data_IF_095461465038
#
_entry.id   IF_095461465038
#
_cell.length_a   1.000
_cell.length_b   1.000
_cell.length_c   1.000
_cell.angle_alpha   90.00
_cell.angle_beta   90.00
_cell.angle_gamma   90.00
#
_symmetry.space_group_name_H-M   'P 1'
#
loop_
_entity.id
_entity.type
_entity.pdbx_description
1 polymer ?
#
# COMPACT_ATOMS: atom_id res chain seq x y z
N UNK A 1 -35.02 15.00 5.37
CA UNK A 1 -34.09 14.49 6.31
C UNK A 1 -32.87 14.48 5.79
N UNK A 2 -31.72 14.75 6.46
CA UNK A 2 -30.41 14.73 5.07
C UNK A 2 -29.53 13.39 5.32
N UNK A 3 -29.14 13.11 4.18
CA UNK A 3 -28.64 11.39 4.31
C UNK A 3 -27.43 11.45 5.21
N UNK A 4 -27.19 12.70 5.81
CA UNK A 4 -25.36 12.44 6.63
C UNK A 4 -25.91 11.91 8.14
N UNK A 5 -27.34 12.42 8.50
CA UNK A 5 -27.88 12.01 9.69
C UNK A 5 -28.44 10.38 9.75
N UNK A 6 -29.27 10.22 8.98
CA UNK A 6 -29.24 8.75 8.56
C UNK A 6 -27.59 8.23 8.74
N UNK A 7 -27.04 8.31 7.89
CA UNK A 7 -25.88 7.34 7.79
C UNK A 7 -25.11 7.61 9.38
N UNK A 8 -25.27 8.32 10.02
CA UNK A 8 -24.81 8.68 11.24
C UNK A 8 -25.56 7.83 12.30
N UNK A 9 -27.13 7.66 12.45
CA UNK A 9 -27.74 7.11 12.83
C UNK A 9 -27.82 5.61 13.07
N UNK A 10 -27.43 5.14 11.32
CA UNK A 10 -27.54 3.82 11.22
C UNK A 10 -25.73 2.90 10.76
N UNK A 11 -24.94 4.42 11.69
CA UNK A 11 -23.10 3.97 11.43
C UNK A 11 -22.88 2.67 11.97
N UNK A 12 -23.41 2.25 13.31
CA UNK A 12 -22.56 0.62 13.56
C UNK A 12 -22.97 -0.34 12.76
N UNK A 13 -24.11 -0.43 12.37
CA UNK A 13 -25.09 -1.44 11.32
C UNK A 13 -24.13 -1.57 10.15
N UNK A 14 -24.04 -0.04 9.48
CA UNK A 14 -23.12 0.07 7.69
C UNK A 14 -21.72 -0.69 8.15
N UNK A 15 -20.78 0.07 9.58
CA UNK A 15 -19.80 -0.19 9.84
C UNK A 15 -19.51 -2.18 9.81
N UNK A 16 -20.70 -2.85 10.68
CA UNK A 16 -20.35 -4.32 11.03
C UNK A 16 -20.84 -4.91 9.73
N UNK A 17 -21.69 -4.79 8.78
CA UNK A 17 -22.05 -4.88 7.71
C UNK A 17 -21.12 -4.87 6.47
N UNK A 18 -20.29 -3.50 6.35
CA UNK A 18 -19.30 -3.61 5.51
C UNK A 18 -18.20 -4.29 5.98
N UNK A 19 -18.11 -4.26 7.37
CA UNK A 19 -16.77 -5.27 7.77
C UNK A 19 -16.85 -7.09 7.07
N UNK A 20 -18.39 -7.08 7.61
CA UNK A 20 -18.50 -8.53 6.91
C UNK A 20 -18.38 -8.99 5.81
N UNK A 21 -18.88 -8.17 4.92
CA UNK A 21 -18.95 -8.02 3.51
C UNK A 21 -17.40 -8.33 2.92
N UNK A 22 -16.49 -7.34 3.51
CA UNK A 22 -15.07 -7.18 3.26
C UNK A 22 -14.25 -8.55 3.76
N UNK A 23 -14.71 -9.58 5.14
CA UNK A 23 -14.39 -10.17 5.24
C UNK A 23 -14.86 -11.63 4.57
N UNK A 24 -15.36 -11.79 3.60
CA UNK A 24 -16.08 -12.68 2.75
C UNK A 24 -15.31 -12.48 1.18
N UNK A 25 -14.57 -11.26 1.16
CA UNK A 25 -13.48 -11.50 -0.13
C UNK A 25 -12.17 -11.84 0.67
N UNK A 26 -11.90 -12.49 0.91
CA UNK A 26 -11.12 -13.71 2.10
C UNK A 26 -11.33 -15.15 1.91
N UNK A 27 -10.50 -16.09 1.60
CA UNK A 27 -10.58 -17.27 1.60
C UNK A 27 -11.48 -17.68 2.92
N UNK A 28 -12.10 -18.79 2.88
CA UNK A 28 -12.89 -18.92 3.99
C UNK A 28 -12.07 -19.39 4.96
N UNK A 29 -11.34 -20.07 4.70
CA UNK A 29 -10.34 -20.06 6.62
C UNK A 29 -9.96 -19.08 6.61
N UNK A 30 -9.11 -18.06 6.13
CA UNK A 30 -8.94 -16.63 6.40
C UNK A 30 -10.21 -16.08 6.96
N UNK A 31 -11.14 -16.19 6.76
CA UNK A 31 -12.66 -15.56 6.62
C UNK A 31 -12.95 -15.48 7.89
N UNK A 32 -13.17 -17.24 8.22
CA UNK A 32 -13.62 -17.67 9.72
C UNK A 32 -12.60 -17.49 10.36
N UNK A 33 -11.07 -16.84 10.18
CA UNK A 33 -10.52 -16.38 11.75
C UNK A 33 -10.60 -14.89 11.58
N UNK A 34 -10.57 -14.23 11.00
CA UNK A 34 -10.77 -12.54 11.17
C UNK A 34 -12.07 -12.36 11.80
N UNK A 35 -13.23 -12.92 11.41
CA UNK A 35 -14.35 -12.48 12.08
C UNK A 35 -14.48 -13.24 13.48
N UNK A 36 -13.52 -14.33 14.04
CA UNK A 36 -14.28 -14.85 15.45
C UNK A 36 -13.34 -14.07 16.50
N UNK A 37 -12.01 -13.32 16.08
CA UNK A 37 -11.16 -13.07 17.14
C UNK A 37 -11.05 -11.37 16.86
N UNK A 38 -11.35 -11.00 18.22
CA UNK A 38 -11.78 -9.33 18.25
C UNK A 38 -10.62 -8.77 18.64
N UNK A 39 -9.31 -8.92 19.80
CA UNK A 39 -8.60 -8.99 20.03
C UNK A 39 -7.40 -8.62 19.28
N UNK A 40 -6.91 -7.34 19.01
CA UNK A 40 -5.59 -6.20 17.95
C UNK A 40 -4.65 -7.35 18.28
N UNK A 41 -4.20 -8.06 18.89
CA UNK A 41 -2.80 -8.47 19.21
C UNK A 41 -2.97 -10.02 18.63
N UNK A 42 -4.08 -10.73 19.06
CA UNK A 42 -4.61 -12.19 18.15
C UNK A 42 -4.52 -11.82 16.52
N UNK A 43 -5.96 -10.38 16.17
CA UNK A 43 -6.22 -9.97 14.78
C UNK A 43 -5.84 -8.87 14.05
N UNK A 44 -4.49 -8.59 14.00
CA UNK A 44 -4.09 -7.14 13.50
C UNK A 44 -4.53 -6.85 12.08
N UNK A 45 -4.45 -7.90 11.60
CA UNK A 45 -5.50 -7.70 10.52
C UNK A 45 -6.63 -7.03 10.38
N UNK A 46 -7.79 -7.65 11.05
CA UNK A 46 -9.30 -7.56 10.97
C UNK A 46 -9.36 -6.34 11.79
N UNK A 47 -8.55 -5.98 12.71
CA UNK A 47 -8.12 -4.75 13.18
C UNK A 47 -7.73 -3.37 12.43
N UNK A 48 -7.05 -3.82 11.52
CA UNK A 48 -6.99 -3.04 11.03
C UNK A 48 -7.41 -2.85 9.45
N UNK A 49 -8.50 -3.41 9.32
CA UNK A 49 -9.18 -3.35 8.51
C UNK A 49 -10.70 -2.63 8.91
N UNK A 50 -10.90 -2.90 10.36
CA UNK A 50 -12.30 -1.79 10.90
C UNK A 50 -11.92 -1.04 11.45
N UNK A 51 -10.82 -0.51 11.38
CA UNK A 51 -10.13 0.75 11.93
C UNK A 51 -10.12 1.78 10.61
N UNK A 52 -9.77 1.14 9.31
CA UNK A 52 -9.75 1.91 8.27
C UNK A 52 -10.92 1.86 7.64
N UNK A 53 -12.00 1.19 7.93
CA UNK A 53 -13.27 1.57 6.94
C UNK A 53 -13.84 2.60 8.01
N UNK A 54 -13.42 2.42 9.53
CA UNK A 54 -14.08 3.82 10.00
C UNK A 54 -13.29 5.04 9.92
N UNK A 55 -12.36 5.18 9.72
CA UNK A 55 -11.82 6.17 9.19
C UNK A 55 -12.07 6.55 8.02
N UNK A 56 -12.00 5.57 6.86
CA UNK A 56 -13.45 6.09 5.50
C UNK A 56 -14.30 6.57 5.48
N UNK A 57 -14.98 6.09 6.72
CA UNK A 57 -16.61 6.20 6.51
C UNK A 57 -16.88 7.59 7.21
N UNK A 58 -16.05 7.92 8.23
CA UNK A 58 -16.05 9.54 9.26
C UNK A 58 -15.49 10.23 8.03
N UNK A 59 -14.43 10.05 7.05
CA UNK A 59 -14.11 10.68 6.20
C UNK A 59 -15.48 11.31 5.07
N UNK A 60 -15.91 10.33 4.26
CA UNK A 60 -16.88 10.20 4.27
C UNK A 60 -18.37 11.62 4.39
N UNK A 61 -18.96 11.34 5.77
CA UNK A 61 -19.43 12.20 6.60
C UNK A 61 -18.99 13.59 6.71
N UNK A 62 -17.94 14.16 6.88
CA UNK A 62 -17.47 15.34 7.24
C UNK A 62 -16.33 15.65 5.89
N UNK A 63 -17.08 15.33 4.78
CA UNK A 63 -16.15 15.34 3.13
C UNK A 63 -14.63 14.80 2.99
N UNK A 64 -14.37 14.65 1.92
CA UNK A 64 -13.64 13.76 1.90
C UNK A 64 -12.06 14.90 1.29
N UNK A 65 -11.18 14.63 2.34
CA UNK A 65 -9.82 15.14 2.67
C UNK A 65 -8.98 13.86 2.03
N UNK A 66 -8.23 14.14 1.07
CA UNK A 66 -7.55 12.58 0.35
C UNK A 66 -6.43 12.42 1.54
N UNK A 67 -5.81 13.31 1.88
CA UNK A 67 -4.76 13.13 2.66
C UNK A 67 -4.98 12.43 4.29
N UNK A 68 -6.33 12.94 4.51
CA UNK A 68 -6.53 12.45 6.18
C UNK A 68 -7.64 10.66 5.62
N UNK A 69 -8.00 10.85 4.57
CA UNK A 69 -8.74 9.23 4.35
C UNK A 69 -7.73 8.25 3.81
N UNK A 70 -6.39 8.62 2.97
CA UNK A 70 -5.28 8.30 3.10
C UNK A 70 -5.08 7.02 3.73
N UNK A 71 -4.36 7.23 4.97
CA UNK A 71 -3.57 6.36 6.04
C UNK A 71 -4.78 5.16 5.93
N UNK A 72 -5.95 5.49 6.19
CA UNK A 72 -7.17 4.70 6.24
C UNK A 72 -6.98 3.59 5.29
N UNK A 73 -7.28 3.82 3.84
CA UNK A 73 -7.11 3.38 2.72
C UNK A 73 -6.02 2.57 2.72
N UNK A 74 -4.74 3.14 3.05
CA UNK A 74 -3.02 2.51 3.16
C UNK A 74 -3.53 1.13 4.14
N UNK A 75 -3.51 1.57 5.24
CA UNK A 75 -3.37 -0.04 5.90
C UNK A 75 -4.17 -1.14 5.64
N UNK A 76 -5.55 -0.87 4.70
CA UNK A 76 -6.79 -2.63 4.31
C UNK A 76 -5.45 -2.24 3.18
N UNK A 77 -5.45 -1.67 1.98
CA UNK A 77 -4.44 -2.08 0.68
C UNK A 77 -3.58 -2.35 0.71
N UNK A 78 -2.82 -2.02 1.57
CA UNK A 78 -1.37 -2.52 1.78
C UNK A 78 -1.17 -3.67 1.98
N UNK A 79 -2.55 -4.59 3.43
CA UNK A 79 -2.58 -5.90 3.57
C UNK A 79 -2.73 -6.42 2.50
N UNK A 80 -3.82 -6.45 1.46
CA UNK A 80 -4.08 -6.76 0.12
C UNK A 80 -3.30 -7.18 -0.70
N UNK A 81 -2.52 -5.99 -0.92
CA UNK A 81 -1.32 -6.13 -1.51
C UNK A 81 0.05 -7.23 -1.54
N UNK A 82 -0.13 -7.22 -0.16
CA UNK A 82 1.44 -8.09 0.40
C UNK A 82 0.45 -9.77 0.23
N UNK A 83 -0.87 -10.02 -0.18
CA UNK A 83 -1.80 -11.17 0.10
C UNK A 83 -1.86 -11.52 -1.36
N UNK A 84 -1.22 -10.74 -1.95
CA UNK A 84 -1.31 -11.24 -3.69
C UNK A 84 -2.60 -10.97 -4.48
N UNK A 85 -3.81 -10.53 -4.00
CA UNK A 85 -4.92 -9.92 -4.37
C UNK A 85 -4.44 -9.35 -5.70
N UNK A 86 -5.44 -9.39 -7.00
CA UNK A 86 -5.19 -8.51 -7.95
C UNK A 86 -5.52 -6.89 -7.63
N UNK A 87 -5.49 -6.47 -8.16
CA UNK A 87 -5.82 -4.59 -8.44
C UNK A 87 -7.46 -4.46 -8.43
N UNK A 88 -8.21 -5.59 -8.93
CA UNK A 88 -9.71 -5.03 -8.64
C UNK A 88 -10.61 -6.12 -6.91
N UNK A 89 -9.40 -6.75 -6.93
CA UNK A 89 -9.89 -7.78 -5.79
C UNK A 89 -9.79 -6.66 -4.43
N UNK A 90 -8.54 -5.94 -4.79
CA UNK A 90 -7.99 -5.42 -3.69
C UNK A 90 -8.52 -4.17 -3.23
N UNK A 91 -9.65 -3.28 -4.63
CA UNK A 91 -10.14 -2.03 -3.80
C UNK A 91 -11.79 -2.42 -4.20
N UNK A 92 -12.21 -3.61 -4.45
CA UNK A 92 -13.29 -4.20 -4.68
C UNK A 92 -14.34 -3.75 -2.73
N UNK A 93 -13.41 -3.29 -1.89
CA UNK A 93 -14.29 -3.30 -0.82
C UNK A 93 -14.59 -1.79 -0.85
N UNK A 94 -14.43 -1.02 -1.83
CA UNK A 94 -15.03 0.17 -1.72
C UNK A 94 -16.43 0.38 -2.07
N UNK A 95 -16.34 -0.27 -3.07
CA UNK A 95 -17.63 -0.61 -3.76
C UNK A 95 -19.10 -1.27 -3.31
N UNK A 96 -18.27 -1.94 -1.86
CA UNK A 96 -19.00 -2.89 -1.12
C UNK A 96 -19.64 -1.53 -0.43
N UNK A 97 -19.28 -1.12 0.18
CA UNK A 97 -20.22 0.36 0.89
C UNK A 97 -21.09 0.72 0.02
N UNK A 98 -21.11 0.91 -1.23
CA UNK A 98 -22.59 1.36 -1.57
C UNK A 98 -23.68 0.05 -1.63
N UNK A 99 -23.37 -1.19 -1.99
CA UNK A 99 -24.11 -2.34 -1.98
C UNK A 99 -24.77 -2.09 -0.27
N UNK A 100 -23.55 -1.81 0.87
CA UNK A 100 -24.52 -1.87 2.31
C UNK A 100 -25.13 -0.65 2.34
N UNK A 101 -25.07 0.87 2.16
CA UNK A 101 -25.45 1.91 2.05
C UNK A 101 -26.70 1.70 1.21
N UNK A 102 -26.92 1.19 0.39
CA UNK A 102 -28.33 1.10 -0.51
C UNK A 102 -29.14 -0.02 0.65
N UNK A 103 -28.67 -0.92 1.03
CA UNK A 103 -29.23 -2.03 1.48
C UNK A 103 -30.28 -1.87 3.00
N UNK A 104 -29.48 -1.10 3.55
CA UNK A 104 -29.70 -0.26 4.76
C UNK A 104 -30.70 0.82 4.48
N UNK A 105 -30.34 1.62 3.64
CA UNK A 105 -31.35 2.77 3.64
C UNK A 105 -32.52 2.51 2.77
N UNK A 106 -33.26 1.21 2.19
CA UNK A 106 -33.91 0.74 1.21
C UNK A 106 -35.51 1.29 1.05
N UNK A 107 -35.73 2.02 2.98
CA UNK A 107 -37.15 2.52 2.81
C UNK A 107 -36.75 3.79 2.74
N UNK A 108 -35.95 4.54 2.99
CA UNK A 108 -35.76 5.75 2.97
C UNK A 108 -35.40 6.74 1.67
N UNK A 109 -34.56 5.62 0.85
CA UNK A 109 -34.69 6.02 -0.54
C UNK A 109 -35.26 7.03 -1.39
N UNK A 110 -36.80 5.89 -0.94
CA UNK A 110 -37.97 7.02 -1.15
C UNK A 110 -38.48 8.25 -1.15
N UNK A 111 -37.77 8.80 -0.04
CA UNK A 111 -38.29 10.10 0.74
C UNK A 111 -37.14 11.14 -0.19
N UNK A 112 -37.97 12.23 -0.31
CA UNK A 112 -37.82 13.41 -1.13
C UNK A 112 -36.13 14.07 -0.84
N UNK A 113 -35.34 13.75 -2.16
CA UNK A 113 -34.03 14.68 -1.95
C UNK A 113 -32.86 13.38 -1.31
N UNK A 114 -32.83 12.38 -1.17
CA UNK A 114 -32.11 11.18 -0.47
C UNK A 114 -31.12 10.29 -1.53
N UNK A 115 -32.85 10.33 -2.40
CA UNK A 115 -31.77 9.66 -3.78
C UNK A 115 -30.96 10.86 -4.45
N UNK A 116 -30.90 12.20 -4.50
CA UNK A 116 -29.83 13.01 -5.04
C UNK A 116 -28.38 13.04 -4.26
N UNK A 117 -28.83 13.03 -2.81
CA UNK A 117 -27.46 12.86 -1.88
C UNK A 117 -26.70 11.61 -2.00
N UNK A 118 -27.71 10.60 -2.39
CA UNK A 118 -27.13 9.22 -2.66
C UNK A 118 -26.42 9.03 -3.55
N UNK A 119 -26.65 9.73 -4.69
CA UNK A 119 -26.07 10.02 -5.70
C UNK A 119 -24.31 10.99 -5.63
N UNK A 120 -23.99 11.89 -4.97
CA UNK A 120 -23.51 12.53 -4.65
C UNK A 120 -22.73 12.02 -4.08
N UNK A 121 -22.75 10.94 -2.62
CA UNK A 121 -22.33 10.02 -1.90
C UNK A 121 -21.25 9.26 -2.91
N UNK A 122 -22.23 8.70 -3.82
CA UNK A 122 -21.83 7.47 -4.41
C UNK A 122 -20.49 7.85 -5.43
N UNK A 123 -20.69 9.50 -5.89
CA UNK A 123 -19.78 9.93 -6.51
C UNK A 123 -18.33 9.79 -5.99
N UNK A 124 -18.42 10.16 -4.59
CA UNK A 124 -17.33 10.49 -3.93
C UNK A 124 -16.73 8.96 -3.35
N UNK A 125 -17.53 8.09 -3.14
CA UNK A 125 -16.92 6.46 -2.95
C UNK A 125 -16.07 6.34 -4.29
N UNK A 126 -16.71 6.45 -5.47
CA UNK A 126 -15.93 5.95 -6.53
C UNK A 126 -14.66 7.04 -6.81
N UNK A 127 -14.55 8.09 -5.76
CA UNK A 127 -13.14 9.15 -6.06
C UNK A 127 -12.04 8.60 -4.78
N UNK A 128 -12.57 7.67 -4.10
CA UNK A 128 -11.78 6.80 -3.03
C UNK A 128 -11.21 5.25 -4.05
N UNK A 129 -12.30 4.93 -4.76
CA UNK A 129 -11.31 4.03 -5.91
C UNK A 129 -10.05 4.47 -6.38
N UNK A 130 -9.99 5.35 -7.33
CA UNK A 130 -9.04 6.04 -7.97
C UNK A 130 -7.89 6.14 -7.06
N UNK A 131 -8.09 6.81 -5.78
CA UNK A 131 -6.77 7.27 -4.61
C UNK A 131 -6.59 5.64 -4.17
N UNK A 132 -7.57 4.71 -4.19
CA UNK A 132 -6.78 3.31 -3.75
C UNK A 132 -6.36 2.46 -4.62
N UNK A 133 -6.44 2.86 -5.97
CA UNK A 133 -5.42 2.65 -6.82
C UNK A 133 -4.99 2.82 -6.99
N UNK A 134 -4.38 4.25 -6.77
CA UNK A 134 -2.58 4.27 -6.96
C UNK A 134 -2.23 4.12 -5.72
N UNK A 135 -2.64 4.17 -4.59
CA UNK A 135 -1.70 3.04 -2.95
C UNK A 135 -1.49 2.06 -3.36
N UNK A 136 -2.63 1.04 -3.63
CA UNK A 136 -2.16 -0.14 -4.31
C UNK A 136 -1.05 -0.59 -5.04
N UNK A 137 -0.87 0.44 -6.41
CA UNK A 137 0.32 0.39 -6.89
C UNK A 137 1.70 0.78 -6.65
N UNK A 138 1.27 2.13 -6.03
CA UNK A 138 2.62 2.12 -4.74
C UNK A 138 3.09 1.03 -3.99
N UNK A 139 2.30 0.49 -3.46
CA UNK A 139 2.63 -0.48 -2.49
C UNK A 139 3.10 -2.05 -3.44
N UNK A 140 2.48 -2.22 -4.48
CA UNK A 140 2.82 -3.44 -5.37
C UNK A 140 4.45 -2.74 -6.52
N UNK A 141 4.83 -1.98 -6.51
CA UNK A 141 5.92 -1.29 -7.45
C UNK A 141 7.01 -1.52 -5.87
N UNK A 142 6.59 -1.14 -4.57
CA UNK A 142 7.48 -1.48 -3.59
C UNK A 142 8.23 -3.10 -3.32
N UNK A 143 6.99 -3.41 -3.31
CA UNK A 143 6.82 -5.46 -3.56
C UNK A 143 8.26 -5.48 -4.39
N UNK A 144 7.98 -5.19 -5.70
CA UNK A 144 8.82 -5.71 -6.35
C UNK A 144 9.96 -4.92 -6.89
N UNK A 145 10.41 -3.84 -6.50
CA UNK A 145 11.45 -3.07 -6.09
C UNK A 145 12.14 -4.21 -4.89
N UNK A 146 11.68 -4.03 -3.92
CA UNK A 146 12.27 -5.03 -2.93
C UNK A 146 12.39 -6.20 -3.21
N UNK A 147 11.92 -7.46 -4.30
CA UNK A 147 11.57 -8.04 -4.70
C UNK A 147 13.06 -8.73 -5.73
N UNK A 148 13.38 -7.79 -6.21
CA UNK A 148 14.50 -7.20 -7.63
C UNK A 148 15.71 -7.28 -6.79
N UNK A 149 16.06 -6.51 -5.72
CA UNK A 149 16.76 -6.03 -5.29
C UNK A 149 17.43 -7.11 -3.82
N UNK A 150 16.76 -7.89 -3.53
CA UNK A 150 17.17 -9.36 -2.95
C UNK A 150 17.79 -10.58 -3.98
N UNK A 151 16.96 -10.53 -5.27
CA UNK A 151 17.30 -11.02 -6.23
C UNK A 151 18.97 -11.25 -6.71
N UNK A 152 19.27 -9.70 -6.56
CA UNK A 152 20.45 -9.01 -7.17
C UNK A 152 21.31 -9.52 -5.94
N UNK A 153 21.27 -9.14 -4.71
CA UNK A 153 21.72 -9.58 -3.58
C UNK A 153 22.27 -11.08 -3.02
N UNK A 154 20.91 -11.77 -3.33
CA UNK A 154 21.35 -13.22 -3.52
C UNK A 154 22.50 -13.67 -4.83
N UNK A 155 22.16 -13.11 -5.96
CA UNK A 155 23.13 -13.51 -7.18
C UNK A 155 24.73 -13.01 -6.45
N UNK A 156 24.82 -11.59 -6.22
CA UNK A 156 25.62 -11.27 -5.44
C UNK A 156 26.70 -11.66 -5.10
N UNK A 157 25.97 -12.31 -3.89
CA UNK A 157 26.53 -13.19 -2.63
C UNK A 157 27.14 -14.50 -3.04
N UNK A 158 26.64 -15.21 -4.31
CA UNK A 158 26.69 -16.55 -4.47
C UNK A 158 27.99 -16.53 -5.17
N UNK A 159 28.52 -15.39 -6.62
CA UNK A 159 29.34 -15.03 -7.01
C UNK A 159 30.67 -14.59 -6.30
N UNK A 160 30.13 -13.94 -5.30
CA UNK A 160 31.39 -14.20 -4.11
C UNK A 160 31.66 -14.68 -3.86
N UNK A 161 31.16 -16.26 -3.17
CA UNK A 161 31.47 -17.26 -2.93
C UNK A 161 32.01 -17.88 -3.71
N UNK A 162 31.43 -17.98 -5.00
CA UNK A 162 32.22 -18.92 -6.00
C UNK A 162 33.71 -18.58 -6.76
N UNK A 163 33.28 -17.18 -5.68
CA UNK A 163 35.41 -16.68 -6.60
C UNK A 163 35.23 -15.88 -7.78
N UNK A 164 33.68 -15.82 -7.96
CA UNK A 164 33.94 -15.19 -9.56
C UNK A 164 33.86 -13.88 -9.53
N UNK A 165 33.39 -13.38 -8.49
CA UNK A 165 34.05 -11.78 -8.55
C UNK A 165 34.86 -11.65 -7.29
N UNK A 166 35.91 -11.28 -7.76
CA UNK A 166 36.85 -10.84 -6.52
C UNK A 166 37.04 -10.05 -5.75
N UNK A 167 36.49 -9.89 -4.25
CA UNK A 167 36.79 -8.46 -3.57
C UNK A 167 38.04 -8.17 -3.68
N UNK A 168 38.07 -6.76 -4.61
CA UNK A 168 38.80 -5.74 -4.75
C UNK A 168 39.42 -5.64 -3.43
N UNK A 169 39.70 -5.95 -2.18
CA UNK A 169 40.82 -5.64 -1.23
C UNK A 169 41.49 -4.39 -1.85
N UNK A 170 41.02 -3.45 -2.12
CA UNK A 170 41.98 -2.61 -2.04
C UNK A 170 42.90 -1.90 -0.72
N UNK A 171 44.50 -3.22 -0.96
CA UNK A 171 45.76 -3.10 -0.37
C UNK A 171 45.63 -1.59 -0.63
N UNK A 172 45.43 -0.79 0.46
CA UNK A 172 46.14 0.46 0.87
C UNK A 172 47.76 -0.27 1.29
N UNK A 173 48.89 0.38 0.38
CA UNK A 173 50.04 0.38 0.87
C UNK A 173 50.37 1.02 1.42
N UNK A 174 49.78 1.54 2.82
CA UNK A 174 50.46 2.32 3.82
C UNK A 174 51.78 1.89 4.43
N UNK A 175 52.91 2.47 4.34
CA UNK A 175 54.14 2.70 5.13
C UNK A 175 55.39 1.42 4.98
N UNK A 176 56.50 1.89 3.60
CA UNK A 176 57.79 1.76 4.20
C UNK A 176 58.51 2.80 3.29
N UNK A 177 58.58 3.37 4.17
CA UNK A 177 59.95 4.77 4.30
C UNK A 177 61.20 4.60 3.29
N UNK A 178 61.52 6.00 3.20
CA UNK A 178 61.69 7.29 3.52
C UNK A 178 62.32 8.51 3.10
N UNK A 179 61.89 9.57 2.51
CA UNK A 179 62.82 10.75 2.38
C UNK A 179 62.54 11.71 1.09
N UNK A 180 61.80 13.07 1.93
CA UNK A 180 62.14 14.64 1.19
C UNK A 180 61.93 14.86 -0.30
N UNK A 181 61.07 15.73 -0.31
CA UNK A 181 61.78 16.87 -0.48
C UNK A 181 60.21 17.97 -2.10
N UNK A 182 59.72 19.04 -1.38
CA UNK A 182 59.68 20.03 -2.37
C UNK A 182 58.25 20.11 -3.04
N UNK A 183 57.48 20.42 -3.06
CA UNK A 183 56.50 21.82 -4.30
C UNK A 183 55.10 21.12 -4.69
N UNK A 184 54.59 22.39 -4.13
CA UNK A 184 53.35 22.85 -5.06
C UNK A 184 51.73 21.88 -4.87
N UNK A 185 50.89 23.12 -4.26
CA UNK A 185 49.58 23.32 -4.93
C UNK A 185 48.64 22.69 -5.64
N UNK A 186 47.65 22.34 -4.90
CA UNK A 186 45.73 22.66 -5.71
C UNK A 186 45.70 22.84 -7.03
N UNK A 187 44.58 21.53 -6.97
CA UNK A 187 43.31 22.20 -7.18
C UNK A 187 42.52 20.93 -8.44
N UNK A 188 41.32 20.58 -7.63
CA UNK A 188 39.88 20.39 -8.51
C UNK A 188 39.88 19.09 -9.23
N UNK A 189 39.19 18.03 -8.53
CA UNK A 189 38.12 17.48 -9.63
C UNK A 189 37.57 15.92 -9.00
N UNK A 190 37.27 16.11 -8.57
CA UNK A 190 36.38 14.17 -8.44
C UNK A 190 35.43 14.23 -9.40
N UNK A 191 35.61 13.05 -10.53
CA UNK A 191 34.83 12.66 -11.34
C UNK A 191 34.06 11.60 -10.65
N UNK A 192 32.79 11.61 -10.43
CA UNK A 192 32.05 10.19 -10.03
C UNK A 192 32.21 9.36 -11.50
N UNK A 193 32.34 7.74 -11.28
CA UNK A 193 32.13 7.58 -12.26
C UNK A 193 30.51 7.28 -13.23
N UNK A 194 30.37 7.51 -14.42
CA UNK A 194 29.21 7.35 -14.90
C UNK A 194 29.06 5.57 -15.46
N UNK A 195 27.99 5.11 -14.77
CA UNK A 195 27.78 3.50 -15.08
C UNK A 195 26.34 3.87 -16.03
N UNK A 196 26.75 4.30 -17.37
CA UNK A 196 25.56 3.49 -18.21
C UNK A 196 26.05 2.30 -18.91
N UNK A 197 24.90 1.51 -19.07
CA UNK A 197 25.14 0.07 -19.76
C UNK A 197 24.82 -0.93 -18.52
N UNK A 198 23.63 -0.75 -18.15
CA UNK A 198 22.90 -1.93 -17.42
C UNK A 198 22.20 -2.35 -18.38
N UNK A 199 22.20 -1.95 -19.71
CA UNK A 199 20.95 -3.02 -21.30
C UNK A 199 21.50 -3.97 -21.46
N UNK A 200 22.94 -4.38 -21.37
CA UNK A 200 23.57 -5.38 -22.21
C UNK A 200 23.22 -6.79 -21.57
N UNK A 201 22.49 -6.84 -20.12
CA UNK A 201 22.43 -8.09 -20.10
C UNK A 201 21.09 -9.16 -20.56
N UNK A 202 20.27 -8.27 -21.24
CA UNK A 202 19.05 -8.81 -21.77
C UNK A 202 18.88 -9.83 -22.79
N UNK A 203 20.62 -9.56 -23.77
CA UNK A 203 20.73 -10.30 -25.31
C UNK A 203 21.57 -12.12 -24.95
N UNK A 204 21.28 -12.76 -24.32
CA UNK A 204 21.28 -14.26 -24.33
C UNK A 204 20.03 -14.71 -24.30
N UNK A 205 19.73 -15.39 -25.22
CA UNK A 205 18.68 -16.59 -25.41
C UNK A 205 19.02 -17.01 -26.62
#
# INVERSE_FOLDING_TARGET
MELNNLLSEKRSIILERWFDVILETYPADTSSFLKKQKNQFTNPVGYTIYQGIEGIFEGLLNGIDSERVSPFLDGIIRIRAVQDFTPSQAISFIFLLKKVIREELKNEIGEDGIAEELLELESKIDELAFLSFDIYMKCREKIYELKANEVRNMTFRLLQRANLILNQVQDDPVLNSPELNSGQDNSGEGQKPNFKDVDDIVNLK
#
